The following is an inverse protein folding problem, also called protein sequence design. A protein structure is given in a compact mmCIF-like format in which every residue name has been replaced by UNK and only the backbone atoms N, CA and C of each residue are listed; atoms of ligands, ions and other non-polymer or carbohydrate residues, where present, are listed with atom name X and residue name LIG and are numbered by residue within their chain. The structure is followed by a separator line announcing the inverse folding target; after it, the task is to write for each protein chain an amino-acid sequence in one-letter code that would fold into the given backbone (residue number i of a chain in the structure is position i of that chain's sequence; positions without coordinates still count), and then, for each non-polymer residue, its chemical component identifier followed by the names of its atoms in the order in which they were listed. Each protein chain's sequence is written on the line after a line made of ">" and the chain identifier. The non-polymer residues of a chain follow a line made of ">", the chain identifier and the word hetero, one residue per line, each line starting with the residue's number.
data_IF_297140799320
#
_entry.id   IF_297140799320
#
_cell.length_a   1.000
_cell.length_b   1.000
_cell.length_c   1.000
_cell.angle_alpha   90.00
_cell.angle_beta   90.00
_cell.angle_gamma   90.00
#
_symmetry.space_group_name_H-M   'P 1'
#
loop_
_entity.id
_entity.type
_entity.pdbx_description
1 polymer ?
#
# COMPACT_ATOMS: atom_id res chain seq x y z
N UNK A 1 4.41 11.35 -9.97
CA UNK A 1 4.34 9.87 -9.33
C UNK A 1 3.85 10.00 -7.99
N UNK A 2 3.46 8.95 -6.77
CA UNK A 2 2.79 8.81 -5.83
C UNK A 2 2.93 7.53 -5.44
N UNK A 3 3.17 7.29 -4.05
CA UNK A 3 3.14 6.59 -2.93
C UNK A 3 2.17 7.14 -2.00
N UNK A 4 0.86 6.17 -2.28
CA UNK A 4 0.00 6.57 -0.96
C UNK A 4 -0.32 5.05 0.07
N UNK A 5 -0.75 5.43 1.20
CA UNK A 5 -0.87 4.86 2.44
C UNK A 5 -2.38 4.83 2.36
N UNK A 6 -2.98 4.49 3.65
CA UNK A 6 -4.16 4.13 4.31
C UNK A 6 -4.29 3.69 5.17
N UNK A 7 -4.53 4.18 6.84
CA UNK A 7 -4.80 3.06 7.60
C UNK A 7 -5.46 4.09 8.81
N UNK A 8 -5.47 3.75 9.66
CA UNK A 8 -6.28 4.46 11.22
C UNK A 8 -5.03 4.98 11.79
N UNK A 9 -5.51 5.56 13.00
CA UNK A 9 -4.36 6.65 14.04
C UNK A 9 -3.46 5.54 14.46
N UNK A 10 -3.75 4.38 14.92
CA UNK A 10 -3.58 3.56 15.79
C UNK A 10 -2.35 2.77 14.92
N UNK A 11 -2.84 2.67 13.69
CA UNK A 11 -2.01 1.68 12.31
C UNK A 11 -0.52 2.92 12.06
N UNK A 12 -0.76 3.78 12.37
CA UNK A 12 0.04 4.97 11.31
C UNK A 12 0.96 5.27 12.89
N UNK A 13 0.59 5.47 13.87
CA UNK A 13 1.45 5.59 15.06
C UNK A 13 2.88 4.43 14.85
N UNK A 14 2.34 2.97 14.81
CA UNK A 14 2.65 2.35 14.97
C UNK A 14 3.79 1.71 13.61
N UNK A 15 3.20 1.86 12.31
CA UNK A 15 3.60 1.41 11.27
C UNK A 15 3.81 2.66 10.29
N UNK A 16 2.82 3.09 10.17
CA UNK A 16 2.50 3.88 8.80
C UNK A 16 3.98 5.35 8.93
N UNK A 17 3.99 5.97 9.79
CA UNK A 17 4.37 6.90 10.15
C UNK A 17 6.37 6.83 9.66
N UNK A 18 6.97 4.96 10.44
CA UNK A 18 8.23 4.79 10.02
C UNK A 18 8.28 4.73 8.71
N UNK A 19 7.00 3.92 7.76
CA UNK A 19 7.03 3.89 5.98
C UNK A 19 7.28 5.66 5.61
N UNK A 20 6.55 6.82 6.22
CA UNK A 20 7.04 7.63 5.67
C UNK A 20 8.30 8.54 5.88
N UNK A 21 9.06 8.27 7.18
CA UNK A 21 10.04 8.58 7.59
C UNK A 21 10.87 7.92 6.47
N UNK A 22 11.33 6.70 6.71
CA UNK A 22 12.30 5.66 5.89
C UNK A 22 12.14 6.23 4.24
N UNK A 23 10.72 6.40 3.80
CA UNK A 23 10.94 6.46 2.26
C UNK A 23 11.32 7.66 2.45
N UNK A 24 11.10 8.75 2.90
CA UNK A 24 11.61 10.35 2.47
C UNK A 24 13.33 10.43 3.21
N UNK A 25 13.77 9.39 3.75
CA UNK A 25 15.35 9.76 4.14
C UNK A 25 15.75 8.66 2.97
N UNK A 26 15.55 7.47 2.55
CA UNK A 26 16.14 7.19 1.04
C UNK A 26 15.71 7.84 -0.16
N UNK A 27 14.73 8.54 0.02
CA UNK A 27 14.08 8.84 -1.50
C UNK A 27 13.82 10.62 -1.09
N UNK A 28 14.91 11.44 -1.33
CA UNK A 28 14.17 12.93 -0.59
C UNK A 28 13.88 13.68 -2.37
N UNK A 29 13.30 13.00 -3.07
CA UNK A 29 13.66 13.46 -4.54
C UNK A 29 11.98 14.18 -4.60
N UNK A 30 12.12 15.47 -5.25
CA UNK A 30 10.70 16.49 -5.72
C UNK A 30 9.87 15.61 -6.74
N UNK A 31 10.49 14.81 -7.56
CA UNK A 31 9.26 13.69 -8.10
C UNK A 31 8.91 12.84 -7.34
N UNK A 32 8.49 12.40 -6.51
CA UNK A 32 7.92 11.81 -5.22
C UNK A 32 7.01 12.38 -4.39
N UNK A 33 6.09 12.50 -4.57
CA UNK A 33 5.09 12.59 -3.74
C UNK A 33 4.37 11.42 -3.03
N UNK A 34 4.53 11.68 -2.00
CA UNK A 34 3.94 10.47 -0.59
C UNK A 34 2.53 11.25 0.01
N UNK A 35 1.71 10.55 0.07
CA UNK A 35 0.21 10.31 0.66
C UNK A 35 0.18 9.48 1.66
N UNK A 36 -1.06 10.15 2.91
CA UNK A 36 -1.46 9.25 3.81
C UNK A 36 -2.55 10.42 4.12
N UNK A 37 -3.43 8.83 4.20
CA UNK A 37 -4.97 8.93 4.68
C UNK A 37 -5.51 8.09 5.62
N UNK A 38 -5.51 9.08 7.06
CA UNK A 38 -5.65 8.86 8.16
C UNK A 38 -7.40 8.81 8.55
N UNK A 39 -8.15 7.59 9.03
CA UNK A 39 -9.19 7.71 9.52
C UNK A 39 -9.04 7.63 10.92
N UNK A 40 -10.01 8.38 11.27
CA UNK A 40 -10.19 8.95 12.81
C UNK A 40 -8.58 9.39 13.24
N UNK A 41 -8.06 10.63 13.35
CA UNK A 41 -7.26 10.88 13.16
C UNK A 41 -6.90 11.54 14.77
N UNK A 42 -5.80 11.13 15.77
CA UNK A 42 -6.09 12.26 16.30
C UNK A 42 -5.23 14.06 16.49
N UNK A 43 -6.12 14.69 17.22
CA UNK A 43 -6.07 16.08 16.92
C UNK A 43 -4.21 16.13 17.56
N UNK A 44 -3.34 16.80 16.45
CA UNK A 44 -2.07 16.89 16.74
C UNK A 44 -0.90 15.72 17.08
N UNK A 45 -1.46 14.40 16.24
CA UNK A 45 -0.81 13.49 15.36
C UNK A 45 0.57 13.98 14.66
N UNK A 46 1.36 13.31 14.56
CA UNK A 46 3.15 13.61 14.07
C UNK A 46 2.92 13.47 12.61
N UNK A 47 3.43 14.47 12.14
CA UNK A 47 3.47 14.53 10.54
C UNK A 47 4.61 14.53 9.84
N UNK A 48 5.37 14.09 8.87
CA UNK A 48 6.61 13.55 8.43
C UNK A 48 6.41 14.93 7.41
N UNK A 49 7.29 15.86 7.57
CA UNK A 49 7.55 16.87 6.18
C UNK A 49 7.54 15.95 5.06
N UNK A 50 6.90 17.09 4.24
CA UNK A 50 6.98 17.16 2.71
C UNK A 50 5.65 15.63 2.14
N UNK A 51 5.15 14.69 3.12
CA UNK A 51 3.96 14.28 3.13
C UNK A 51 2.47 14.97 2.93
N UNK A 52 1.79 14.33 2.03
CA UNK A 52 0.35 15.20 2.21
C UNK A 52 -0.64 14.25 2.78
N UNK A 53 -1.21 14.62 3.83
CA UNK A 53 -2.17 14.45 4.50
C UNK A 53 -3.73 14.79 3.98
N UNK A 54 -4.32 13.45 3.91
CA UNK A 54 -6.16 13.90 4.02
C UNK A 54 -6.30 12.67 5.10
N UNK A 55 -7.51 13.55 5.68
CA UNK A 55 -8.17 12.63 7.19
C UNK A 55 -9.43 12.30 6.71
N UNK A 56 -10.33 11.63 7.74
CA UNK A 56 -11.74 11.25 7.98
C UNK A 56 -11.96 10.97 9.10
N UNK A 57 -13.26 11.49 9.49
CA UNK A 57 -13.94 10.83 10.45
C UNK A 57 -14.88 9.88 10.16
N UNK A 58 -14.71 8.70 10.58
CA UNK A 58 -15.92 7.97 10.52
C UNK A 58 -16.36 6.56 11.94
N UNK A 59 -17.61 7.37 11.96
CA UNK A 59 -17.82 6.06 14.02
C UNK A 59 -17.82 4.85 13.23
N UNK A 60 -18.12 4.27 12.02
CA UNK A 60 -18.28 2.53 11.53
C UNK A 60 -17.65 2.25 11.06
N UNK A 61 -16.33 2.29 11.26
CA UNK A 61 -14.89 1.87 10.23
C UNK A 61 -14.84 0.24 10.88
N UNK A 62 -14.59 -0.64 10.03
CA UNK A 62 -14.53 -2.00 9.84
C UNK A 62 -13.01 -2.62 9.50
N UNK A 63 -12.67 -3.50 9.55
CA UNK A 63 -11.07 -3.53 9.00
C UNK A 63 -11.34 -3.37 7.69
N UNK A 64 -12.60 -4.49 7.03
CA UNK A 64 -12.07 -3.89 5.40
C UNK A 64 -12.75 -2.86 5.08
N UNK A 65 -12.81 -1.41 5.72
CA UNK A 65 -13.04 -0.57 4.94
C UNK A 65 -11.73 -0.39 5.34
N UNK A 66 -10.57 -0.03 6.18
CA UNK A 66 -9.42 0.25 6.29
C UNK A 66 -8.14 -0.71 5.38
N UNK A 67 -8.69 -1.69 5.07
CA UNK A 67 -7.96 -2.30 4.15
C UNK A 67 -8.70 -1.51 2.24
N UNK A 68 -9.05 -1.32 2.42
CA UNK A 68 -9.75 -0.72 0.64
C UNK A 68 -10.01 1.04 0.72
N UNK A 69 -9.86 1.47 1.83
CA UNK A 69 -10.11 2.81 1.65
C UNK A 69 -9.01 3.77 1.08
N UNK A 70 -7.84 2.94 0.80
CA UNK A 70 -6.43 3.73 -0.09
C UNK A 70 -6.88 3.41 -1.36
N UNK A 71 -7.62 2.89 -1.70
CA UNK A 71 -7.94 2.61 -3.55
C UNK A 71 -8.99 3.72 -3.50
N UNK A 72 -10.14 4.19 -2.62
CA UNK A 72 -10.93 5.15 -2.79
C UNK A 72 -10.26 6.18 -2.86
N UNK A 73 -9.18 6.82 -1.61
CA UNK A 73 -8.74 8.27 -1.89
C UNK A 73 -8.07 8.36 -3.30
N UNK A 74 -6.86 6.99 -3.37
CA UNK A 74 -5.94 7.11 -4.76
C UNK A 74 -6.66 7.67 -6.03
N UNK A 75 -8.29 6.95 -6.30
CA UNK A 75 -9.09 7.02 -7.12
C UNK A 75 -9.78 8.55 -7.36
N UNK A 76 -9.90 9.17 -5.81
CA UNK A 76 -10.75 10.62 -5.54
C UNK A 76 -9.84 11.59 -5.25
N UNK A 77 -8.48 11.58 -4.70
CA UNK A 77 -7.43 12.39 -5.04
C UNK A 77 -6.05 12.54 -5.92
N UNK A 78 -5.88 11.52 -6.63
CA UNK A 78 -4.75 12.18 -6.87
C UNK A 78 -5.03 11.75 -8.98
N UNK A 79 -4.55 12.19 -9.71
CA UNK A 79 -4.65 12.53 -10.92
C UNK A 79 -5.01 10.87 -11.65
N UNK A 80 -5.67 10.63 -12.76
CA UNK A 80 -6.20 9.71 -13.35
C UNK A 80 -4.58 9.18 -13.77
N UNK A 81 -3.84 9.81 -14.54
CA UNK A 81 -2.79 9.67 -15.56
C UNK A 81 -1.89 9.73 -14.72
N UNK A 82 -1.66 9.60 -13.59
CA UNK A 82 -0.28 9.65 -12.38
C UNK A 82 -0.27 8.58 -12.13
N UNK A 83 1.14 7.70 -12.04
CA UNK A 83 1.87 6.67 -11.75
C UNK A 83 1.74 6.80 -10.13
N UNK A 84 1.20 5.45 -9.36
CA UNK A 84 0.41 5.42 -8.18
C UNK A 84 1.29 3.91 -8.01
N UNK A 85 1.95 3.95 -6.54
CA UNK A 85 1.65 2.80 -6.07
C UNK A 85 1.32 2.85 -4.88
N UNK A 86 0.19 1.90 -4.26
CA UNK A 86 -0.62 1.96 -3.32
C UNK A 86 0.55 0.95 -2.30
N UNK A 87 0.61 1.07 -1.31
CA UNK A 87 1.61 -0.11 -0.18
C UNK A 87 0.71 0.04 1.63
N UNK A 88 0.87 -1.30 1.91
CA UNK A 88 0.44 -1.59 3.06
C UNK A 88 1.04 -0.41 4.11
N UNK A 89 0.30 0.15 5.28
CA UNK A 89 1.31 0.94 5.64
C UNK A 89 2.34 -0.03 7.08
N UNK A 90 1.99 -0.97 7.66
CA UNK A 90 3.06 -1.83 7.48
C UNK A 90 4.43 -2.28 6.96
N UNK A 91 4.72 -1.34 6.49
CA UNK A 91 6.04 -1.42 5.48
C UNK A 91 7.00 -0.40 5.65
N UNK A 92 8.03 -0.82 5.42
CA UNK A 92 9.36 0.21 5.34
C UNK A 92 9.97 0.15 4.46
N UNK A 93 10.64 1.46 3.86
CA UNK A 93 11.46 1.34 2.54
C UNK A 93 13.03 1.15 3.59
N UNK A 94 13.29 0.50 2.50
CA UNK A 94 14.99 0.07 2.87
C UNK A 94 16.17 0.62 1.85
N UNK A 95 15.85 0.98 1.27
CA UNK A 95 16.82 1.69 0.31
C UNK A 95 16.46 2.92 -1.25
N UNK A 96 17.16 3.69 -1.52
CA UNK A 96 17.04 4.51 -2.55
C UNK A 96 16.51 3.66 -4.05
N UNK A 97 15.62 4.34 -4.64
CA UNK A 97 15.38 3.94 -6.00
C UNK A 97 14.95 5.14 -6.72
N UNK A 98 15.50 4.72 -8.32
CA UNK A 98 15.45 5.93 -9.07
C UNK A 98 14.40 5.92 -9.65
N UNK A 99 14.40 7.57 -10.70
CA UNK A 99 13.28 7.76 -11.04
C UNK A 99 12.57 6.75 -12.04
N UNK A 100 13.71 6.34 -13.04
CA UNK A 100 13.09 5.07 -13.70
C UNK A 100 12.94 3.53 -13.52
N UNK A 101 13.43 3.77 -12.64
CA UNK A 101 12.92 1.96 -11.82
C UNK A 101 11.27 2.28 -11.22
N UNK A 102 11.16 3.64 -10.76
CA UNK A 102 9.66 3.62 -10.21
C UNK A 102 8.67 3.43 -11.27
N UNK A 103 9.12 4.33 -12.40
CA UNK A 103 8.35 4.33 -13.57
C UNK A 103 7.95 2.88 -14.49
N UNK A 104 9.38 1.67 -14.54
CA UNK A 104 9.53 0.57 -14.67
C UNK A 104 8.52 -0.52 -14.02
N UNK A 105 8.41 0.23 -12.47
CA UNK A 105 7.96 -0.55 -11.47
C UNK A 105 6.26 -0.39 -11.97
N UNK A 106 5.86 0.59 -12.28
CA UNK A 106 4.43 1.25 -11.81
C UNK A 106 3.81 1.38 -13.46
N UNK A 107 4.66 1.59 -14.47
CA UNK A 107 4.18 1.74 -15.48
C UNK A 107 2.78 0.76 -16.26
N UNK A 108 2.75 -0.36 -15.60
CA UNK A 108 2.36 -1.56 -15.24
C UNK A 108 1.10 -1.94 -14.71
N UNK A 109 0.02 -2.64 -14.53
CA UNK A 109 -0.54 -3.17 -13.52
C UNK A 109 0.08 -4.31 -12.85
N UNK A 110 1.16 -3.86 -11.68
CA UNK A 110 2.16 -4.68 -10.54
C UNK A 110 1.21 -4.63 -9.40
N UNK A 111 1.13 -6.59 -9.13
CA UNK A 111 0.55 -7.02 -8.00
C UNK A 111 1.35 -7.77 -7.23
N UNK A 112 1.61 -7.72 -5.98
CA UNK A 112 2.09 -8.67 -5.53
C UNK A 112 1.38 -10.27 -4.93
N UNK A 113 1.92 -10.78 -5.95
CA UNK A 113 1.60 -12.60 -6.11
C UNK A 113 2.04 -13.82 -4.96
N UNK A 114 0.82 -14.19 -4.39
CA UNK A 114 0.94 -15.26 -3.46
C UNK A 114 2.09 -15.84 -3.80
N UNK A 115 2.72 -17.04 -3.34
CA UNK A 115 3.90 -17.93 -3.09
C UNK A 115 2.99 -19.30 -3.57
N UNK A 116 2.08 -19.71 -2.84
CA UNK A 116 1.57 -20.65 -3.16
C UNK A 116 0.19 -20.68 -3.82
N UNK A 117 0.37 -21.59 -4.90
CA UNK A 117 -0.57 -21.43 -5.87
C UNK A 117 -1.69 -21.77 -5.89
N UNK A 118 -2.26 -22.46 -4.58
CA UNK A 118 -3.41 -23.10 -3.97
C UNK A 118 -4.10 -22.30 -3.26
N UNK A 119 -3.67 -20.71 -2.68
CA UNK A 119 -4.21 -19.58 -2.11
C UNK A 119 -5.08 -19.14 -2.45
N UNK A 120 -6.09 -19.06 -1.56
CA UNK A 120 -7.46 -18.30 -2.09
C UNK A 120 -7.46 -17.28 -2.56
N UNK A 121 -6.67 -16.20 -2.51
CA UNK A 121 -6.18 -14.87 -3.22
C UNK A 121 -4.98 -15.41 -3.73
N UNK A 122 -5.03 -15.26 -4.90
CA UNK A 122 -3.17 -15.32 -6.26
C UNK A 122 -2.48 -13.54 -5.92
N UNK A 123 -3.68 -12.80 -5.59
CA UNK A 123 -2.90 -11.98 -5.96
C UNK A 123 -2.98 -10.75 -4.46
N UNK A 124 -2.34 -9.96 -3.80
CA UNK A 124 -2.53 -9.23 -2.78
C UNK A 124 -2.37 -8.01 -2.71
N UNK A 125 -3.16 -7.31 -1.94
CA UNK A 125 -3.01 -5.52 -1.88
C UNK A 125 -1.76 -4.89 -0.78
N UNK A 126 -0.55 -6.05 -0.76
CA UNK A 126 0.54 -5.41 0.10
C UNK A 126 1.37 -4.42 -0.72
N UNK A 127 1.28 -4.37 -2.20
CA UNK A 127 1.39 -3.42 -2.88
C UNK A 127 0.66 -3.68 -4.28
N UNK A 128 0.08 -2.99 -4.80
CA UNK A 128 -0.67 -2.22 -6.06
C UNK A 128 -0.32 -1.09 -7.02
N UNK A 129 0.27 -1.19 -7.94
CA UNK A 129 0.43 -0.28 -8.81
C UNK A 129 -0.62 -0.61 -10.16
N UNK A 130 -1.21 0.60 -10.60
CA UNK A 130 -2.74 0.72 -11.48
C UNK A 130 -2.26 0.68 -12.78
N UNK A 131 -0.89 1.06 -13.20
CA UNK A 131 -0.39 1.05 -14.75
C UNK A 131 -1.12 2.26 -15.79
N UNK A 132 -2.19 1.92 -15.64
CA UNK A 132 -3.39 3.46 -16.30
C UNK A 132 -4.66 3.61 -15.59
N UNK A 133 -5.51 4.62 -15.78
CA UNK A 133 -6.26 4.88 -14.96
C UNK A 133 -7.64 4.60 -14.72
N UNK A 134 -7.79 3.88 -16.19
CA UNK A 134 -8.74 2.76 -16.44
C UNK A 134 -8.93 1.34 -14.90
N UNK A 135 -7.84 0.85 -15.26
CA UNK A 135 -7.64 -0.44 -14.38
C UNK A 135 -7.84 0.26 -12.81
N UNK A 136 -7.68 1.20 -12.23
CA UNK A 136 -8.01 2.17 -11.10
C UNK A 136 -9.53 2.30 -10.46
N UNK A 137 -10.15 2.80 -12.03
CA UNK A 137 -11.51 2.81 -12.35
C UNK A 137 -12.33 2.03 -11.63
N UNK A 138 -11.99 0.77 -12.69
CA UNK A 138 -13.10 -0.19 -13.19
C UNK A 138 -12.70 -1.10 -11.15
N UNK A 139 -11.74 -1.02 -11.22
CA UNK A 139 -11.13 -1.72 -9.54
C UNK A 139 -12.07 -0.98 -8.44
N UNK A 140 -12.28 0.32 -8.53
CA UNK A 140 -12.81 0.74 -7.32
C UNK A 140 -14.51 0.59 -7.54
N UNK A 141 -14.82 0.93 -8.68
CA UNK A 141 -16.26 1.12 -9.23
C UNK A 141 -16.42 -1.00 -8.83
N UNK A 142 -16.38 -1.99 -8.74
CA UNK A 142 -16.56 -2.97 -8.52
C UNK A 142 -16.13 -3.21 -7.01
N UNK A 143 -15.41 -2.84 -6.39
CA UNK A 143 -15.29 -2.67 -4.81
C UNK A 143 -16.54 -2.02 -4.45
N UNK A 144 -17.08 -0.79 -4.83
CA UNK A 144 -18.01 -0.24 -4.40
C UNK A 144 -19.20 -0.81 -4.81
N UNK A 145 -19.49 -1.46 -6.04
CA UNK A 145 -20.90 -2.62 -5.63
C UNK A 145 -21.47 -3.12 -4.42
N UNK A 146 -20.73 -3.54 -3.91
CA UNK A 146 -21.06 -3.80 -2.17
C UNK A 146 -20.87 -2.64 -1.38
N UNK A 147 -22.36 -2.20 -0.86
CA UNK A 147 -22.36 -1.30 0.03
C UNK A 147 -20.78 -1.52 1.42
N UNK A 148 -20.67 -0.37 1.42
CA UNK A 148 -19.39 -0.62 2.86
C UNK A 148 -19.87 -0.86 4.40
N UNK A 149 -20.89 -1.04 4.71
CA UNK A 149 -21.51 -1.76 5.82
C UNK A 149 -21.13 -3.06 5.76
N UNK A 150 -21.20 -3.75 4.61
CA UNK A 150 -21.24 -5.15 4.33
C UNK A 150 -20.13 -5.62 3.47
N UNK A 151 -19.00 -4.88 3.57
CA UNK A 151 -17.69 -5.30 3.79
C UNK A 151 -17.44 -6.66 4.30
N UNK A 152 -16.42 -7.00 4.33
CA UNK A 152 -15.96 -8.47 5.15
C UNK A 152 -14.63 -8.27 4.64
N UNK A 153 -13.62 -8.72 5.96
CA UNK A 153 -11.97 -8.87 5.83
C UNK A 153 -12.07 -9.58 4.38
N UNK A 154 -10.71 -8.87 3.69
CA UNK A 154 -10.34 -9.47 2.44
C UNK A 154 -11.42 -8.84 1.06
N UNK A 155 -12.20 -7.96 0.94
CA UNK A 155 -13.15 -7.56 0.47
C UNK A 155 -12.23 -7.21 -0.91
N UNK A 156 -11.34 -6.13 -0.36
CA UNK A 156 -10.31 -5.42 -1.51
C UNK A 156 -9.58 -6.55 -2.20
N UNK A 157 -9.54 -7.69 -1.66
CA UNK A 157 -8.47 -8.90 -2.27
C UNK A 157 -9.42 -10.02 -3.38
N UNK A 158 -10.86 -9.94 -2.91
CA UNK A 158 -11.82 -10.56 -3.87
C UNK A 158 -11.79 -9.70 -4.76
N UNK A 159 -12.27 -8.63 -5.00
CA UNK A 159 -12.09 -7.68 -5.99
C UNK A 159 -11.14 -7.53 -6.83
N UNK A 160 -10.18 -7.59 -6.56
CA UNK A 160 -8.38 -7.63 -6.84
C UNK A 160 -8.58 -9.12 -7.96
N UNK A 161 -8.82 -10.15 -7.13
CA UNK A 161 -9.02 -11.49 -8.06
C UNK A 161 -10.07 -11.46 -9.03
N UNK A 162 -10.95 -11.07 -9.05
CA UNK A 162 -11.89 -10.65 -10.05
C UNK A 162 -11.65 -9.80 -11.08
N UNK A 163 -10.83 -9.14 -11.18
CA UNK A 163 -10.61 -7.94 -11.85
C UNK A 163 -9.09 -8.80 -12.73
N UNK A 164 -8.42 -9.58 -12.04
CA UNK A 164 -7.12 -11.05 -13.02
C UNK A 164 -8.26 -11.33 -13.76
N UNK A 165 -9.20 -11.59 -14.21
CA UNK A 165 -10.06 -11.98 -15.15
C UNK A 165 -10.35 -11.24 -16.65
N UNK A 166 -9.85 -10.16 -16.11
CA UNK A 166 -10.33 -8.84 -17.11
C UNK A 166 -8.82 -8.43 -17.51
N UNK A 167 -7.95 -8.11 -16.61
CA UNK A 167 -6.56 -7.24 -16.45
C UNK A 167 -5.63 -8.42 -16.62
N UNK A 168 -4.66 -8.28 -17.57
CA UNK A 168 -3.15 -8.59 -17.64
C UNK A 168 -2.38 -7.78 -16.02
N UNK A 169 -1.92 -8.84 -14.84
CA UNK A 169 -1.08 -8.08 -14.19
C UNK A 169 -0.14 -8.92 -13.89
N UNK A 170 1.10 -7.78 -14.18
CA UNK A 170 2.43 -7.99 -13.58
C UNK A 170 2.68 -8.95 -11.96
N UNK A 171 3.36 -9.74 -11.74
CA UNK A 171 4.38 -9.63 -10.10
C UNK A 171 5.15 -8.86 -9.79
N UNK A 172 4.93 -8.47 -8.98
CA UNK A 172 6.03 -7.32 -8.27
C UNK A 172 7.46 -7.91 -7.69
N UNK A 173 7.93 -7.70 -8.49
CA UNK A 173 9.62 -7.87 -8.57
C UNK A 173 9.67 -8.34 -7.25
N UNK A 174 10.89 -9.36 -6.13
CA UNK A 174 11.04 -9.56 -5.05
C UNK A 174 12.26 -8.18 -4.94
N UNK A 175 12.42 -7.50 -5.34
CA UNK A 175 13.55 -6.44 -5.26
C UNK A 175 12.79 -5.20 -5.53
N UNK A 176 11.45 -5.28 -5.27
CA UNK A 176 10.65 -4.10 -4.83
C UNK A 176 9.99 -4.06 -3.45
N UNK A 177 9.35 -5.94 -3.71
CA UNK A 177 8.91 -5.62 -1.89
C UNK A 177 9.32 -7.14 -1.65
N UNK A 178 9.21 -7.58 -0.68
CA UNK A 178 9.93 -8.56 0.37
C UNK A 178 8.44 -9.04 1.50
N UNK A 179 8.12 -10.10 1.44
CA UNK A 179 6.81 -10.45 2.48
C UNK A 179 8.29 -11.54 3.67
N UNK A 180 8.99 -10.65 4.24
CA UNK A 180 9.86 -10.83 5.52
C UNK A 180 11.13 -12.10 5.42
N UNK A 181 10.82 -12.83 4.48
CA UNK A 181 11.96 -14.05 4.18
C UNK A 181 13.33 -14.05 2.68
N UNK A 182 12.27 -13.45 1.82
CA UNK A 182 12.75 -13.77 0.34
C UNK A 182 14.01 -12.92 0.43
N UNK A 183 13.78 -11.80 0.42
CA UNK A 183 14.54 -10.99 -0.13
C UNK A 183 15.32 -9.53 0.20
N UNK A 184 16.08 -9.28 1.70
CA UNK A 184 16.02 -8.42 2.48
C UNK A 184 16.50 -6.94 2.24
N UNK A 185 17.35 -7.05 0.20
CA UNK A 185 17.80 -5.92 -0.36
C UNK A 185 16.58 -5.46 -1.34
N UNK A 186 15.64 -5.88 -0.74
CA UNK A 186 13.77 -5.17 -1.83
C UNK A 186 13.76 -4.02 -1.30
N UNK A 187 13.28 -2.78 -2.35
CA UNK A 187 12.97 -1.53 -1.81
C UNK A 187 12.14 -1.50 -0.53
N UNK A 188 11.14 -2.49 -0.55
CA UNK A 188 9.87 -2.00 0.56
C UNK A 188 9.96 -3.85 0.93
N UNK A 189 10.18 -3.70 2.94
CA UNK A 189 10.17 -4.53 3.46
C UNK A 189 8.58 -4.88 4.23
N UNK A 190 7.99 -5.50 3.78
CA UNK A 190 6.37 -5.63 4.37
C UNK A 190 6.21 -6.90 5.44
N UNK A 191 5.85 -6.54 6.62
CA UNK A 191 5.29 -7.87 8.20
C UNK A 191 4.59 -7.77 7.93
N UNK A 192 3.58 -9.28 7.16
CA UNK A 192 2.68 -9.60 7.07
C UNK A 192 2.06 -10.84 8.25
N UNK A 193 0.98 -10.85 8.85
CA UNK A 193 0.65 -12.14 9.62
C UNK A 193 1.32 -12.38 10.96
N UNK A 194 1.63 -13.56 11.23
CA UNK A 194 2.28 -14.20 12.03
C UNK A 194 3.91 -13.35 12.32
N UNK A 195 4.56 -12.96 11.15
CA UNK A 195 5.34 -12.16 10.82
C UNK A 195 5.80 -11.39 12.10
N UNK A 196 4.80 -10.59 12.45
CA UNK A 196 4.70 -9.12 13.61
C UNK A 196 5.14 -9.61 14.44
N UNK A 197 5.04 -10.65 14.65
CA UNK A 197 4.95 -11.45 16.14
C UNK A 197 6.64 -12.13 16.14
N UNK A 198 6.98 -12.07 15.15
CA UNK A 198 8.52 -13.14 15.25
C UNK A 198 9.33 -12.13 15.56
N UNK A 199 10.46 -12.09 16.63
CA UNK A 199 11.50 -11.35 16.85
C UNK A 199 12.21 -10.96 15.68
N UNK A 200 12.63 -12.42 14.96
CA UNK A 200 14.12 -12.26 13.42
C UNK A 200 13.69 -11.19 12.56
N UNK A 201 11.94 -11.25 11.96
CA UNK A 201 11.53 -10.32 11.33
C UNK A 201 11.48 -8.85 11.80
N UNK A 202 10.84 -8.60 13.06
CA UNK A 202 10.69 -7.36 13.71
C UNK A 202 11.89 -6.54 13.80
N UNK A 203 12.25 -7.63 13.95
CA UNK A 203 14.35 -6.83 14.56
C UNK A 203 15.03 -6.11 13.29
N UNK A 204 14.49 -6.87 12.13
CA UNK A 204 15.06 -6.84 10.78
C UNK A 204 14.32 -5.32 10.36
N UNK A 205 13.14 -5.32 10.73
CA UNK A 205 11.87 -3.79 10.35
C UNK A 205 12.86 -2.77 11.16
N UNK A 206 12.80 -3.08 12.39
CA UNK A 206 13.71 -2.09 13.46
C UNK A 206 14.86 -1.43 13.14
N UNK A 207 15.62 -2.19 12.10
CA UNK A 207 16.91 -1.40 11.93
C UNK A 207 16.63 -0.68 10.67
N UNK A 208 15.47 -0.41 10.51
CA UNK A 208 15.19 0.84 9.05
C UNK A 208 13.94 1.94 9.89
N UNK A 209 13.75 1.82 10.76
CA UNK A 209 13.32 2.72 11.89
C UNK A 209 13.99 4.31 12.13
N UNK A 210 13.57 5.21 11.80
CA UNK A 210 14.04 6.17 11.98
C UNK A 210 13.21 7.22 13.18
#
# INVERSE_FOLDING_TARGET
>A
MHILIACDQAYYDKWGIELLKSTRYYNPHSWLNLHCHIVNPRLGFEQVEGVDYTTEVNSNVSIAYLQAVRFIVAQGKLPKDDLVMILDADTVCTKEFTKEEFIEATSNITILKHHKSEALHQWLCGMVTFGNGKFRHDYVHNLLKKKIPEWEYGHDQDILNLCAEHYEFNNAHPDWICMGKQNLNSVFLTLKGTHKLNPKYTNQFERYKF
#
